data_IF_473424078326
#
_entry.id   IF_473424078326
#
_cell.length_a   1.000
_cell.length_b   1.000
_cell.length_c   1.000
_cell.angle_alpha   90.00
_cell.angle_beta   90.00
_cell.angle_gamma   90.00
#
_symmetry.space_group_name_H-M   'P 1'
#
loop_
_entity.id
_entity.type
_entity.pdbx_description
1 polymer ?
#
# COMPACT_ATOMS: atom_id res chain seq x y z
N UNK A 1 1.53 22.41 -14.45
CA UNK A 1 2.40 21.41 -14.44
C UNK A 1 2.41 20.79 -15.98
N UNK A 2 3.23 20.45 -16.94
CA UNK A 2 3.57 19.69 -17.80
C UNK A 2 3.44 18.23 -17.33
N UNK A 3 2.58 17.12 -18.60
CA UNK A 3 2.00 15.87 -18.23
C UNK A 3 4.11 15.40 -18.36
N UNK A 4 4.78 15.88 -19.36
CA UNK A 4 6.17 15.10 -19.12
C UNK A 4 6.82 15.21 -17.64
N UNK A 5 6.41 16.54 -16.81
CA UNK A 5 7.26 16.99 -15.58
C UNK A 5 6.43 16.16 -14.37
N UNK A 6 5.15 15.61 -14.27
CA UNK A 6 4.97 14.43 -13.85
C UNK A 6 5.43 13.73 -13.97
N UNK A 7 5.59 12.93 -15.46
CA UNK A 7 6.29 11.55 -15.32
C UNK A 7 7.79 11.43 -15.25
N UNK A 8 8.76 12.51 -15.15
CA UNK A 8 10.23 12.83 -14.75
C UNK A 8 10.21 12.79 -13.44
N UNK A 9 8.71 13.22 -12.14
CA UNK A 9 9.48 13.20 -11.42
C UNK A 9 8.92 11.72 -10.46
N UNK A 10 7.74 11.33 -11.44
CA UNK A 10 7.67 9.50 -10.79
C UNK A 10 8.97 9.02 -10.83
N UNK A 11 9.72 9.21 -12.32
CA UNK A 11 10.49 8.27 -12.39
C UNK A 11 12.11 8.49 -11.97
N UNK A 12 11.85 9.86 -11.16
CA UNK A 12 13.35 10.32 -10.58
C UNK A 12 12.80 9.31 -8.76
N UNK A 13 11.63 9.54 -8.29
CA UNK A 13 11.36 8.82 -7.48
C UNK A 13 11.23 7.79 -7.35
N UNK A 14 11.28 6.75 -8.45
CA UNK A 14 11.42 5.18 -8.22
C UNK A 14 12.69 5.36 -8.37
N UNK A 15 13.18 5.84 -8.88
CA UNK A 15 15.27 5.67 -9.38
C UNK A 15 15.92 5.99 -8.07
N UNK A 16 14.84 6.25 -6.80
CA UNK A 16 15.58 7.12 -5.77
C UNK A 16 15.69 6.06 -4.76
N UNK A 17 15.78 4.67 -4.96
CA UNK A 17 15.35 3.61 -3.98
C UNK A 17 16.75 3.54 -3.34
N UNK A 18 17.79 3.49 -4.39
CA UNK A 18 19.27 3.46 -3.24
C UNK A 18 20.16 3.97 -2.33
N UNK A 19 19.46 5.59 -2.89
CA UNK A 19 19.58 6.47 -1.40
C UNK A 19 18.95 6.22 -0.22
N UNK A 20 17.66 5.28 -0.52
CA UNK A 20 17.10 5.13 1.15
C UNK A 20 15.27 5.12 0.52
N UNK A 21 14.47 4.64 1.62
CA UNK A 21 12.92 5.17 1.39
C UNK A 21 12.82 6.54 1.39
N UNK A 22 11.74 6.41 0.15
CA UNK A 22 11.23 8.23 0.03
C UNK A 22 9.64 8.24 -0.27
N UNK A 23 9.28 9.15 -0.20
CA UNK A 23 7.78 9.04 -0.69
C UNK A 23 7.34 10.50 -1.71
N UNK A 24 6.41 10.02 -2.66
CA UNK A 24 6.04 11.25 -3.60
C UNK A 24 4.66 11.34 -3.01
N UNK A 25 4.45 12.78 -3.10
CA UNK A 25 2.78 13.41 -3.00
C UNK A 25 2.43 14.05 -3.88
N UNK A 26 1.18 13.79 -4.39
CA UNK A 26 0.17 14.03 -5.67
C UNK A 26 -0.39 14.92 -5.40
N UNK A 27 -0.33 16.15 -5.28
CA UNK A 27 -1.53 17.36 -4.89
C UNK A 27 -1.74 18.16 -6.01
N UNK A 28 -2.97 18.72 -5.80
CA UNK A 28 -3.74 19.55 -7.10
C UNK A 28 -5.21 19.20 -6.46
N UNK A 29 -6.01 20.27 -7.75
CA UNK A 29 -7.35 20.66 -7.30
C UNK A 29 -8.46 19.31 -7.91
N UNK A 30 -9.36 19.02 -7.25
CA UNK A 30 -10.04 17.87 -7.79
C UNK A 30 -10.59 17.99 -9.57
N UNK A 31 -10.53 16.73 -9.72
CA UNK A 31 -10.45 16.88 -11.20
C UNK A 31 -9.00 16.80 -12.33
N UNK A 32 -7.82 17.66 -11.66
CA UNK A 32 -6.99 17.65 -12.19
C UNK A 32 -6.14 16.49 -12.70
N UNK A 33 -6.74 14.87 -12.46
CA UNK A 33 -5.97 14.00 -13.25
C UNK A 33 -4.57 13.54 -12.14
N UNK A 34 -4.39 13.92 -10.54
CA UNK A 34 -4.35 13.06 -9.57
C UNK A 34 -4.35 11.83 -9.94
N UNK A 35 -5.46 11.29 -9.96
CA UNK A 35 -5.67 9.24 -9.92
C UNK A 35 -5.05 9.16 -11.40
N UNK A 36 -4.98 9.98 -12.57
CA UNK A 36 -4.12 9.61 -13.78
C UNK A 36 -2.62 9.14 -13.11
N UNK A 37 -2.31 10.37 -12.65
CA UNK A 37 -0.70 10.01 -12.42
C UNK A 37 0.06 8.98 -11.63
N UNK A 38 -1.09 8.93 -10.89
CA UNK A 38 -0.92 7.84 -9.71
C UNK A 38 -1.12 6.26 -10.54
N UNK A 39 -2.22 6.17 -11.04
CA UNK A 39 -2.04 4.91 -12.42
C UNK A 39 -1.26 4.79 -12.78
N UNK A 40 -0.41 6.01 -13.81
CA UNK A 40 0.97 6.03 -14.55
C UNK A 40 1.69 5.13 -13.83
N UNK A 41 2.24 6.24 -12.30
CA UNK A 41 2.80 5.50 -11.32
C UNK A 41 3.01 3.60 -11.48
N UNK A 42 1.89 3.97 -10.90
CA UNK A 42 2.02 2.08 -10.28
C UNK A 42 2.06 1.36 -11.64
N UNK A 43 1.95 2.12 -13.45
CA UNK A 43 2.03 0.82 -14.12
C UNK A 43 3.57 1.01 -14.48
N UNK A 44 3.95 2.11 -14.25
CA UNK A 44 5.82 2.34 -14.32
C UNK A 44 6.77 1.57 -13.07
N UNK A 45 6.25 1.57 -11.98
CA UNK A 45 6.28 0.50 -11.24
C UNK A 45 6.65 -0.97 -11.31
N UNK A 46 5.18 -1.43 -11.43
CA UNK A 46 5.58 -2.70 -12.20
C UNK A 46 6.67 -3.25 -13.15
N UNK A 47 6.46 -2.15 -14.58
CA UNK A 47 7.44 -2.08 -15.31
C UNK A 47 8.71 -2.01 -15.28
N UNK A 48 9.20 -1.70 -13.90
CA UNK A 48 10.50 -1.56 -13.21
C UNK A 48 10.84 -2.89 -12.28
N UNK A 49 9.69 -3.45 -12.21
CA UNK A 49 10.23 -4.41 -11.29
C UNK A 49 9.79 -4.43 -9.52
N UNK A 50 9.22 -3.20 -9.57
CA UNK A 50 8.48 -2.80 -8.27
C UNK A 50 7.42 -3.83 -7.85
N UNK A 51 7.12 -4.47 -6.62
CA UNK A 51 5.98 -5.28 -6.12
C UNK A 51 5.13 -4.02 -5.75
N UNK A 52 3.84 -3.83 -6.66
CA UNK A 52 2.78 -3.01 -5.86
C UNK A 52 1.95 -3.14 -5.21
N UNK A 53 1.61 -2.47 -3.85
CA UNK A 53 1.04 -2.90 -2.92
C UNK A 53 -0.26 -1.36 -2.76
N UNK A 54 -1.40 -1.15 -3.46
CA UNK A 54 -2.26 -0.31 -3.45
C UNK A 54 -3.79 -0.50 -3.18
N UNK A 55 -4.12 0.68 -2.63
CA UNK A 55 -5.28 0.95 -2.30
C UNK A 55 -6.18 2.12 -2.15
N UNK A 56 -7.46 2.09 -2.95
CA UNK A 56 -7.89 3.50 -3.06
C UNK A 56 -9.06 3.59 -2.33
N UNK A 57 -9.29 4.60 -1.34
CA UNK A 57 -10.65 5.03 -1.11
C UNK A 57 -11.87 5.58 -1.84
N UNK A 58 -12.90 4.72 -2.05
CA UNK A 58 -14.07 5.20 -2.81
C UNK A 58 -14.84 6.08 -1.93
N UNK A 59 -15.17 7.35 -1.98
CA UNK A 59 -16.15 7.97 -0.67
C UNK A 59 -17.41 7.22 -0.88
N UNK A 60 -17.90 6.48 -1.05
CA UNK A 60 -20.00 6.07 -1.48
C UNK A 60 -19.55 4.83 -0.16
N UNK A 61 -18.82 4.27 0.50
CA UNK A 61 -19.50 3.45 1.49
C UNK A 61 -18.84 3.99 3.38
N UNK A 62 -19.68 3.27 3.72
CA UNK A 62 -19.01 3.28 5.22
C UNK A 62 -17.67 2.80 5.61
N UNK A 63 -16.54 4.10 5.86
CA UNK A 63 -15.07 2.87 6.08
C UNK A 63 -15.35 2.47 7.07
N UNK A 64 -15.23 0.98 6.77
CA UNK A 64 -14.41 -0.24 7.63
C UNK A 64 -13.47 0.19 8.12
N UNK A 65 -13.00 0.24 9.52
CA UNK A 65 -11.86 0.11 9.93
C UNK A 65 -10.88 -0.98 9.02
N UNK A 66 -9.43 -0.24 8.85
CA UNK A 66 -9.01 -0.69 7.53
C UNK A 66 -9.45 -1.16 6.24
N UNK A 67 -9.93 -0.31 5.98
CA UNK A 67 -10.52 -0.91 3.90
C UNK A 67 -9.12 -0.54 3.55
N UNK A 68 -8.31 0.33 3.54
CA UNK A 68 -7.30 0.73 2.60
C UNK A 68 -6.27 -0.25 2.80
N UNK A 69 -5.97 -0.52 4.21
CA UNK A 69 -5.27 -1.38 4.64
C UNK A 69 -5.34 -2.87 4.06
N UNK A 70 -6.94 -3.62 4.59
CA UNK A 70 -7.05 -4.81 3.52
C UNK A 70 -7.20 -4.37 1.98
N UNK A 71 -7.40 -3.62 1.32
CA UNK A 71 -6.87 -3.22 0.01
C UNK A 71 -5.11 -3.63 -0.51
N UNK A 72 -4.48 -3.11 0.88
CA UNK A 72 -3.54 -3.12 0.31
C UNK A 72 -2.92 -4.55 -0.03
N UNK A 73 -3.33 -5.19 1.34
CA UNK A 73 -3.04 -7.18 1.48
C UNK A 73 -3.60 -7.74 0.97
N UNK A 74 -4.62 -7.58 -0.38
CA UNK A 74 -5.78 -8.52 -1.22
C UNK A 74 -5.42 -9.05 -1.94
N UNK A 75 -4.01 -8.65 -2.22
CA UNK A 75 -3.00 -9.24 -3.91
C UNK A 75 -2.24 -10.10 -3.13
N UNK A 76 -2.28 -10.19 -2.00
CA UNK A 76 -0.64 -10.95 -1.67
C UNK A 76 -1.37 -12.51 -0.89
N UNK A 77 -0.37 -13.57 -1.40
CA UNK A 77 -0.87 -15.13 -0.87
C UNK A 77 -0.52 -15.05 0.47
N UNK A 78 -1.56 -16.23 1.02
CA UNK A 78 -1.07 -16.90 2.39
C UNK A 78 0.23 -16.92 3.12
N UNK A 79 1.20 -17.20 1.61
CA UNK A 79 2.80 -17.12 2.32
C UNK A 79 3.32 -15.49 2.61
N UNK A 80 2.74 -14.69 2.26
CA UNK A 80 3.10 -13.73 3.03
C UNK A 80 2.81 -12.85 4.38
N UNK A 81 2.35 -14.21 5.02
CA UNK A 81 1.50 -13.85 6.74
C UNK A 81 2.04 -15.13 6.97
N UNK A 82 2.82 -15.97 6.30
CA UNK A 82 2.86 -17.33 7.41
C UNK A 82 3.98 -17.61 8.57
N UNK A 83 5.15 -16.36 8.40
CA UNK A 83 5.88 -16.14 9.51
C UNK A 83 5.77 -15.14 10.42
N UNK A 84 4.46 -14.62 10.19
CA UNK A 84 3.98 -13.15 11.10
C UNK A 84 4.19 -14.19 13.16
N UNK A 85 4.53 -13.23 14.04
CA UNK A 85 3.73 -13.95 15.15
C UNK A 85 2.19 -13.96 15.40
N UNK A 86 2.42 -14.91 16.10
CA UNK A 86 0.37 -15.17 16.21
C UNK A 86 -0.50 -13.67 16.52
N UNK A 87 0.33 -12.95 17.12
CA UNK A 87 -0.08 -11.41 17.44
C UNK A 87 -1.01 -10.76 16.13
N UNK A 88 0.18 -10.43 15.64
CA UNK A 88 0.29 -9.86 14.34
C UNK A 88 -0.39 -10.90 12.95
N UNK A 89 -0.41 -12.46 13.10
CA UNK A 89 -1.35 -12.96 12.04
C UNK A 89 -2.77 -12.67 12.51
N UNK A 90 -2.93 -12.94 13.86
CA UNK A 90 -4.29 -12.94 13.87
C UNK A 90 -5.25 -11.49 13.33
N UNK A 91 -4.15 -10.23 13.70
CA UNK A 91 -4.58 -8.87 13.23
C UNK A 91 -4.94 -8.60 12.28
N UNK A 92 -3.37 -9.56 11.25
CA UNK A 92 -4.04 -9.56 9.51
C UNK A 92 -4.86 -10.32 9.18
N UNK A 93 -5.22 -11.11 9.65
CA UNK A 93 -6.48 -12.04 9.44
C UNK A 93 -7.91 -11.36 9.93
N UNK A 94 -7.57 -10.48 11.11
CA UNK A 94 -8.89 -9.84 11.41
C UNK A 94 -9.17 -8.44 10.09
N UNK A 95 -8.21 -7.72 9.90
CA UNK A 95 -8.10 -6.43 8.96
C UNK A 95 -8.88 -7.52 7.40
N UNK A 96 -8.09 -8.74 6.98
CA UNK A 96 -8.80 -9.40 6.09
C UNK A 96 -10.27 -9.69 6.36
N UNK A 97 -10.84 -9.51 7.17
CA UNK A 97 -12.14 -10.37 7.29
C UNK A 97 -11.71 -11.63 7.76
N UNK A 98 -10.74 -12.35 7.67
CA UNK A 98 -10.68 -13.96 7.43
C UNK A 98 -11.28 -14.71 8.50
N UNK A 99 -11.46 -14.20 10.25
CA UNK A 99 -12.34 -14.72 11.18
C UNK A 99 -13.30 -13.56 12.00
N UNK A 100 -14.23 -13.99 12.25
CA UNK A 100 -15.14 -13.14 13.24
C UNK A 100 -14.49 -12.12 13.56
N UNK A 101 -15.38 -10.87 14.14
CA UNK A 101 -14.76 -9.76 14.48
C UNK A 101 -15.44 -9.61 16.13
N UNK A 102 -15.35 -11.11 15.91
CA UNK A 102 -15.86 -11.62 17.77
C UNK A 102 -14.37 -11.43 18.46
N UNK A 103 -14.70 -10.75 20.03
CA UNK A 103 -13.73 -10.83 20.77
C UNK A 103 -12.95 -9.28 21.08
N UNK A 104 -11.61 -8.76 21.48
CA UNK A 104 -10.91 -7.54 21.85
C UNK A 104 -11.25 -7.08 20.86
N UNK A 105 -11.20 -5.62 20.66
CA UNK A 105 -10.30 -4.84 19.18
C UNK A 105 -9.20 -5.02 18.98
N UNK A 106 -9.00 -5.44 17.29
CA UNK A 106 -8.09 -5.23 17.12
C UNK A 106 -6.91 -4.06 17.27
N UNK A 107 -6.04 -4.70 18.27
CA UNK A 107 -4.24 -3.49 18.77
C UNK A 107 -4.10 -3.03 17.29
N UNK A 108 -4.02 -1.88 17.54
CA UNK A 108 -3.47 -0.58 15.98
C UNK A 108 -2.16 -1.00 16.56
N UNK A 109 -1.16 -1.57 17.20
CA UNK A 109 0.10 -1.39 17.22
C UNK A 109 0.48 -2.62 16.52
N UNK A 110 -0.22 -4.07 16.78
CA UNK A 110 -0.37 -5.40 16.48
C UNK A 110 -0.69 -5.28 14.69
N UNK A 111 -1.37 -4.34 14.24
CA UNK A 111 -1.83 -4.05 12.87
C UNK A 111 -0.50 -3.41 12.40
N UNK A 112 -0.19 -2.53 12.20
CA UNK A 112 1.13 -1.75 12.13
C UNK A 112 2.20 -2.78 12.25
N UNK A 113 2.66 -3.29 12.71
CA UNK A 113 3.55 -4.08 13.40
C UNK A 113 3.64 -5.61 12.18
N UNK A 114 2.34 -5.96 12.03
CA UNK A 114 2.24 -7.30 11.09
C UNK A 114 2.15 -5.99 9.79
N UNK A 115 1.87 -5.30 9.19
CA UNK A 115 1.96 -4.28 7.97
C UNK A 115 3.31 -4.53 7.40
N UNK A 116 4.20 -3.51 8.92
CA UNK A 116 5.92 -3.76 8.36
C UNK A 116 6.21 -4.89 8.14
N UNK A 117 6.22 -6.02 9.16
CA UNK A 117 6.71 -7.40 8.26
C UNK A 117 6.52 -7.92 7.16
N UNK A 118 5.71 -7.61 7.19
CA UNK A 118 4.69 -7.76 5.77
C UNK A 118 5.90 -7.26 4.61
N UNK A 119 6.26 -5.62 4.45
CA UNK A 119 6.57 -5.34 3.93
C UNK A 119 8.44 -5.15 3.89
N UNK A 120 8.57 -5.42 5.19
CA UNK A 120 10.13 -5.81 5.01
C UNK A 120 10.03 -7.10 4.10
N UNK A 121 9.43 -8.21 4.70
CA UNK A 121 9.62 -9.15 3.76
C UNK A 121 9.54 -8.88 2.58
N UNK A 122 8.96 -8.89 1.80
CA UNK A 122 8.49 -8.44 0.10
C UNK A 122 9.99 -7.79 0.12
N UNK A 123 10.36 -6.59 0.22
CA UNK A 123 11.40 -5.86 0.19
C UNK A 123 12.99 -6.54 0.64
N UNK A 124 12.86 -7.65 1.06
CA UNK A 124 13.68 -8.56 1.22
C UNK A 124 13.81 -9.11 -0.79
N UNK A 125 12.71 -9.01 -1.45
CA UNK A 125 12.89 -10.31 -2.70
C UNK A 125 13.09 -9.03 -3.67
N UNK A 126 12.26 -7.62 -3.71
CA UNK A 126 11.91 -6.44 -4.61
C UNK A 126 11.56 -5.64 -4.11
N UNK A 127 11.80 -4.37 -4.91
CA UNK A 127 11.24 -2.90 -4.42
C UNK A 127 9.74 -3.31 -3.94
N UNK A 128 9.89 -2.55 -2.87
CA UNK A 128 8.16 -2.34 -2.94
C UNK A 128 7.82 -0.62 -2.61
N UNK A 129 6.53 -0.37 -3.66
CA UNK A 129 6.06 0.62 -3.59
C UNK A 129 4.55 0.64 -2.68
N UNK A 130 3.87 1.38 -1.60
CA UNK A 130 3.02 1.65 -1.05
C UNK A 130 2.00 2.69 -1.89
N UNK A 131 1.31 2.36 -2.44
CA UNK A 131 0.36 3.39 -2.96
C UNK A 131 -0.85 3.93 -2.55
N UNK A 132 -1.12 4.89 -2.26
CA UNK A 132 -2.84 4.87 -1.35
C UNK A 132 -3.14 6.27 -2.22
N UNK A 133 -4.06 6.27 -3.06
CA UNK A 133 -5.19 7.18 -3.80
C UNK A 133 -6.57 7.27 -2.65
N UNK A 134 -6.81 8.87 -2.77
CA UNK A 134 -8.08 9.63 -1.62
C UNK A 134 -7.69 9.11 -0.48
N UNK A 135 -6.95 9.91 0.35
CA UNK A 135 -6.66 9.73 1.82
C UNK A 135 -7.95 11.37 2.43
#
# INVERSE_FOLDING_TARGET
MSRETESRMVGDFLASLPSGPAALVVEGEAGIGKTTVWLAALERAEGVGYRVLSARATPAEPVLAYSSLAALLAPLDDSAFAELPQPQRLAIDRVLMRVSADGPVTDQRAVGAAFASVVERLAAHSPVLVAIDDL
#
